data_IF_437977761766
#
_entry.id   IF_437977761766
#
_cell.length_a   1.000
_cell.length_b   1.000
_cell.length_c   1.000
_cell.angle_alpha   90.00
_cell.angle_beta   90.00
_cell.angle_gamma   90.00
#
_symmetry.space_group_name_H-M   'P 1'
#
loop_
_entity.id
_entity.type
_entity.pdbx_description
1 polymer ?
#
# COMPACT_ATOMS: atom_id res chain seq x y z
N UNK A 1 -2.14 25.55 6.54
CA UNK A 1 -3.77 25.61 7.42
C UNK A 1 -3.94 24.17 8.04
N UNK A 2 -3.97 23.73 9.08
CA UNK A 2 -3.94 22.36 9.59
C UNK A 2 -5.27 21.88 10.04
N UNK A 3 -5.68 20.81 9.22
CA UNK A 3 -7.08 20.21 9.41
C UNK A 3 -6.91 19.60 10.67
N UNK A 4 -7.81 19.71 11.85
CA UNK A 4 -8.12 18.72 12.47
C UNK A 4 -8.75 17.09 12.56
N UNK A 5 -8.12 16.08 13.11
CA UNK A 5 -8.17 14.61 12.54
C UNK A 5 -9.57 14.69 12.41
N UNK A 6 -10.84 15.25 13.02
CA UNK A 6 -12.10 14.46 13.27
C UNK A 6 -12.85 15.42 12.11
N UNK A 7 -12.12 15.78 11.31
CA UNK A 7 -12.79 16.62 9.95
C UNK A 7 -12.11 15.55 8.85
N UNK A 8 -11.35 15.60 8.83
CA UNK A 8 -10.49 14.37 7.82
C UNK A 8 -11.36 13.03 7.99
N UNK A 9 -11.35 12.61 9.13
CA UNK A 9 -12.02 11.51 9.33
C UNK A 9 -13.91 11.57 8.88
N UNK A 10 -14.30 12.68 9.50
CA UNK A 10 -15.85 12.96 8.73
C UNK A 10 -15.84 12.49 7.21
N UNK A 11 -15.27 13.41 6.75
CA UNK A 11 -15.23 13.07 4.98
C UNK A 11 -14.52 11.77 4.50
N UNK A 12 -14.50 11.31 5.27
CA UNK A 12 -13.51 9.78 4.88
C UNK A 12 -14.16 8.88 5.27
N UNK A 13 -15.53 8.77 6.15
CA UNK A 13 -16.35 8.19 7.02
C UNK A 13 -17.05 6.74 5.94
N UNK A 14 -17.31 7.12 4.58
CA UNK A 14 -16.92 6.39 3.91
C UNK A 14 -16.36 5.14 3.14
N UNK A 15 -15.02 5.45 3.26
CA UNK A 15 -14.03 4.52 3.01
C UNK A 15 -13.94 3.49 3.62
N UNK A 16 -13.77 2.18 2.78
CA UNK A 16 -12.91 1.37 3.79
C UNK A 16 -11.51 1.18 3.27
N UNK A 17 -10.70 1.20 4.42
CA UNK A 17 -9.44 1.06 3.49
C UNK A 17 -8.82 -0.50 4.18
N UNK A 18 -8.29 -1.31 3.20
CA UNK A 18 -8.03 -2.21 2.98
C UNK A 18 -5.98 -2.08 2.85
N UNK A 19 -4.74 -1.83 3.94
CA UNK A 19 -3.67 -1.39 3.66
C UNK A 19 -2.64 -2.75 4.23
N UNK A 20 -1.39 -2.37 4.63
CA UNK A 20 -0.41 -3.60 5.46
C UNK A 20 0.96 -3.62 4.09
N UNK A 21 1.34 -4.86 4.78
CA UNK A 21 2.34 -5.14 3.70
C UNK A 21 2.27 -5.42 2.83
N UNK A 22 3.79 -5.27 1.26
CA UNK A 22 3.52 -5.82 0.52
C UNK A 22 3.30 -7.73 0.35
N UNK A 23 2.32 -8.07 -0.28
CA UNK A 23 2.20 -9.64 -0.53
C UNK A 23 1.60 -9.67 0.30
N UNK A 24 0.88 -8.80 0.92
CA UNK A 24 -0.48 -9.43 2.13
C UNK A 24 -1.57 -10.07 1.74
N UNK A 25 -1.98 -9.28 0.54
CA UNK A 25 -3.19 -10.11 -0.69
C UNK A 25 -4.40 -8.83 -0.35
N UNK A 26 -3.77 -7.56 -0.27
CA UNK A 26 -4.80 -6.26 -0.26
C UNK A 26 -5.71 -6.18 -1.36
N UNK A 27 -5.03 -6.05 -2.91
CA UNK A 27 -5.45 -6.08 -3.97
C UNK A 27 -6.87 -7.46 -4.46
N UNK A 28 -6.15 -8.27 -3.76
CA UNK A 28 -6.91 -9.46 -4.00
C UNK A 28 -8.40 -9.45 -3.25
N UNK A 29 -8.34 -9.04 -1.75
CA UNK A 29 -9.07 -8.48 -1.23
C UNK A 29 -10.32 -7.80 -1.45
N UNK A 30 -9.44 -6.38 -1.96
CA UNK A 30 -10.04 -5.26 -2.61
C UNK A 30 -10.68 -5.69 -3.41
N UNK A 31 -10.58 -6.04 -4.36
CA UNK A 31 -11.06 -6.46 -5.42
C UNK A 31 -12.08 -7.83 -5.71
N UNK A 32 -12.01 -8.68 -4.32
CA UNK A 32 -13.10 -9.41 -4.34
C UNK A 32 -14.40 -9.00 -3.60
N UNK A 33 -13.91 -8.15 -2.51
CA UNK A 33 -14.79 -7.28 -1.92
C UNK A 33 -15.62 -6.28 -2.79
N UNK A 34 -15.23 -5.80 -3.23
CA UNK A 34 -15.72 -4.68 -4.57
C UNK A 34 -16.37 -5.48 -5.62
N UNK A 35 -16.03 -6.94 -5.76
CA UNK A 35 -16.87 -7.50 -6.74
C UNK A 35 -18.46 -7.68 -5.96
N UNK A 36 -18.16 -8.98 -5.02
CA UNK A 36 -18.60 -9.25 -3.99
C UNK A 36 -19.81 -8.06 -3.46
N UNK A 37 -19.88 -6.71 -3.54
CA UNK A 37 -20.80 -5.55 -2.76
C UNK A 37 -21.02 -4.39 -3.52
N UNK A 38 -20.57 -4.39 -4.85
CA UNK A 38 -21.27 -3.71 -5.92
C UNK A 38 -20.14 -1.95 -5.55
N UNK A 39 -19.36 -2.28 -4.82
CA UNK A 39 -18.37 -1.07 -4.18
C UNK A 39 -17.08 -0.53 -5.07
N UNK A 40 -16.98 0.24 -5.48
CA UNK A 40 -16.18 0.90 -6.02
C UNK A 40 -14.30 0.65 -5.41
N UNK A 41 -13.06 -0.39 -6.06
CA UNK A 41 -12.30 0.13 -5.59
C UNK A 41 -11.48 1.16 -5.96
N UNK A 42 -10.76 1.97 -5.38
CA UNK A 42 -9.72 2.72 -5.30
C UNK A 42 -8.53 2.18 -5.00
N UNK A 43 -7.52 1.99 -6.35
CA UNK A 43 -5.90 1.30 -6.13
C UNK A 43 -5.33 2.36 -6.35
N UNK A 44 -3.86 2.81 -5.68
CA UNK A 44 -3.90 3.88 -5.27
C UNK A 44 -1.88 3.01 -6.18
N UNK A 45 -1.41 2.10 -6.39
CA UNK A 45 -0.86 2.37 -7.45
C UNK A 45 -1.57 2.25 -9.19
N UNK A 46 -2.50 2.26 -9.38
CA UNK A 46 -2.96 2.13 -10.73
C UNK A 46 -2.93 3.64 -10.82
N UNK A 47 -3.33 4.80 -9.82
CA UNK A 47 -3.50 5.87 -9.85
C UNK A 47 -1.98 6.49 -9.67
N UNK A 48 -1.16 5.83 -9.76
CA UNK A 48 0.34 6.97 -9.10
C UNK A 48 0.55 7.52 -10.47
N UNK A 49 0.33 7.05 -11.77
CA UNK A 49 0.86 7.91 -12.98
C UNK A 49 -0.33 9.22 -12.72
N UNK A 50 -1.22 8.64 -12.82
CA UNK A 50 -2.31 10.29 -12.48
C UNK A 50 -1.96 11.30 -11.44
N UNK A 51 -1.73 10.89 -10.28
CA UNK A 51 -1.16 11.74 -9.17
C UNK A 51 0.27 12.39 -9.83
N UNK A 52 1.35 11.56 -10.52
CA UNK A 52 2.60 11.68 -10.35
C UNK A 52 2.72 13.16 -11.64
N UNK A 53 1.82 13.12 -12.74
CA UNK A 53 1.42 14.33 -13.65
C UNK A 53 0.68 15.38 -12.86
N UNK A 54 0.26 14.96 -11.86
CA UNK A 54 -0.52 16.65 -11.02
C UNK A 54 0.64 16.70 -10.05
N UNK A 55 1.56 16.00 -10.17
CA UNK A 55 2.85 16.89 -8.96
C UNK A 55 3.76 17.23 -9.33
N UNK A 56 4.25 18.42 -8.63
CA UNK A 56 5.56 19.30 -9.01
C UNK A 56 6.26 18.76 -7.78
N UNK A 57 7.83 18.99 -8.28
CA UNK A 57 8.80 18.38 -7.80
C UNK A 57 9.47 19.47 -6.63
N UNK A 58 9.32 20.62 -6.56
CA UNK A 58 8.79 21.25 -5.44
C UNK A 58 8.65 20.70 -3.97
N UNK A 59 7.19 20.14 -4.70
CA UNK A 59 6.49 19.83 -3.31
C UNK A 59 6.38 17.92 -3.28
N UNK A 60 6.28 17.25 -4.42
CA UNK A 60 6.55 15.91 -4.18
C UNK A 60 8.16 15.74 -5.01
N UNK A 61 9.11 15.88 -4.41
CA UNK A 61 10.45 15.54 -4.95
C UNK A 61 10.26 14.40 -5.22
N UNK A 62 10.06 13.36 -4.21
CA UNK A 62 10.14 11.72 -4.35
C UNK A 62 9.37 11.27 -5.90
N UNK A 63 8.03 11.57 -5.82
CA UNK A 63 7.56 11.06 -6.80
C UNK A 63 8.10 11.32 -8.21
N UNK A 64 8.42 12.35 -8.44
CA UNK A 64 9.02 13.53 -9.23
C UNK A 64 10.67 13.03 -9.53
N UNK A 65 11.29 11.66 -8.69
CA UNK A 65 13.05 11.43 -8.87
C UNK A 65 12.46 10.60 -10.06
N UNK A 66 13.36 10.37 -11.24
CA UNK A 66 13.69 9.67 -11.85
C UNK A 66 14.97 9.40 -11.57
N UNK A 67 15.12 7.93 -12.55
CA UNK A 67 16.63 7.01 -12.03
C UNK A 67 17.21 7.13 -13.75
N UNK A 68 18.25 6.87 -14.12
CA UNK A 68 18.73 6.97 -15.49
C UNK A 68 18.57 5.16 -16.11
N UNK A 69 18.95 4.54 -15.44
CA UNK A 69 18.57 3.18 -15.39
C UNK A 69 18.35 2.02 -14.07
N UNK A 70 18.77 0.53 -14.09
CA UNK A 70 18.64 -0.04 -13.10
C UNK A 70 19.58 -0.15 -11.85
N UNK A 71 21.25 0.03 -12.71
CA UNK A 71 22.46 0.05 -12.21
C UNK A 71 22.07 1.78 -11.10
N UNK A 72 21.66 2.17 -11.67
CA UNK A 72 21.37 3.85 -10.52
C UNK A 72 20.12 3.37 -9.57
N UNK A 73 18.94 3.07 -9.76
CA UNK A 73 18.41 2.69 -9.05
C UNK A 73 18.56 1.52 -8.29
N UNK A 74 19.12 0.69 -8.25
CA UNK A 74 19.71 -0.04 -7.34
C UNK A 74 20.55 -0.18 -6.61
N UNK A 75 21.65 1.05 -7.16
CA UNK A 75 22.86 0.96 -6.71
C UNK A 75 23.01 2.04 -5.29
N UNK A 76 21.76 2.47 -5.01
CA UNK A 76 21.24 3.07 -3.92
C UNK A 76 21.66 2.25 -2.42
N UNK A 77 22.38 2.83 -1.72
CA UNK A 77 22.29 2.26 -0.14
C UNK A 77 20.84 1.67 0.59
N UNK A 78 20.97 0.70 1.24
CA UNK A 78 19.21 0.05 1.53
C UNK A 78 18.10 1.17 2.25
N UNK A 79 19.30 2.24 2.76
CA UNK A 79 18.27 3.84 3.79
C UNK A 79 18.21 4.69 2.53
N UNK A 80 18.57 4.51 2.03
CA UNK A 80 18.19 5.68 0.62
C UNK A 80 16.65 4.94 -0.21
N UNK A 81 16.99 3.69 -0.47
CA UNK A 81 15.83 3.51 -0.97
C UNK A 81 14.68 3.14 -0.55
N UNK A 82 14.65 2.65 0.81
CA UNK A 82 13.83 2.55 1.95
C UNK A 82 12.87 4.24 2.58
N UNK A 83 14.13 5.14 2.57
CA UNK A 83 13.77 6.76 2.55
C UNK A 83 12.70 7.06 1.06
N UNK A 84 12.97 6.92 -0.10
CA UNK A 84 12.68 7.48 -1.23
C UNK A 84 11.22 6.81 -1.17
N UNK A 85 11.20 5.33 -0.92
CA UNK A 85 9.78 4.22 -1.03
C UNK A 85 8.87 4.91 0.12
N UNK A 86 9.27 5.52 1.40
CA UNK A 86 8.51 5.86 2.47
C UNK A 86 8.35 7.37 1.73
N UNK A 87 9.02 8.31 1.43
CA UNK A 87 8.35 9.42 1.14
C UNK A 87 7.69 9.50 -0.17
N UNK A 88 8.01 8.95 -1.00
CA UNK A 88 7.63 8.77 -2.18
C UNK A 88 5.54 8.27 -2.27
N UNK A 89 5.48 7.63 -1.47
CA UNK A 89 3.85 7.02 -0.63
C UNK A 89 3.33 8.24 0.04
N UNK A 90 4.05 8.81 0.86
CA UNK A 90 3.29 10.01 1.55
C UNK A 90 2.69 10.81 0.94
N UNK A 91 3.85 11.19 -0.31
CA UNK A 91 3.69 12.67 -1.17
C UNK A 91 2.06 11.88 -1.76
N UNK A 92 2.56 10.74 -2.49
CA UNK A 92 1.22 10.76 -3.17
C UNK A 92 -0.11 10.45 -2.12
N UNK A 93 0.15 10.02 -0.63
CA UNK A 93 -1.36 10.12 -0.09
C UNK A 93 -1.80 11.12 0.08
N UNK A 94 -1.56 12.62 -0.07
CA UNK A 94 -2.09 13.86 -0.17
C UNK A 94 -2.70 13.97 -1.61
N UNK A 95 -2.73 13.26 -2.60
CA UNK A 95 -3.63 12.93 -3.63
C UNK A 95 -4.57 12.17 -3.50
N UNK A 96 -4.29 10.80 -2.93
CA UNK A 96 -5.48 9.75 -2.68
C UNK A 96 -6.18 10.35 -1.65
N UNK A 97 -6.08 10.80 -0.76
CA UNK A 97 -7.08 11.68 0.38
C UNK A 97 -7.67 12.57 -0.18
N UNK A 98 -7.65 13.78 -1.33
CA UNK A 98 -8.27 14.54 -1.99
C UNK A 98 -8.92 13.84 -2.72
N UNK A 99 -8.64 12.57 -3.64
CA UNK A 99 -9.60 11.53 -4.26
C UNK A 99 -10.58 10.86 -3.79
N UNK A 100 -10.17 10.68 -2.52
CA UNK A 100 -11.26 10.19 -2.02
C UNK A 100 -12.60 10.82 -1.16
N UNK A 101 -12.12 11.98 -0.24
CA UNK A 101 -12.90 13.12 -0.24
C UNK A 101 -14.20 12.78 -1.23
N UNK A 102 -13.52 13.13 -2.40
CA UNK A 102 -14.40 13.76 -3.86
C UNK A 102 -15.34 12.08 -3.94
N UNK A 103 -14.96 11.11 -4.16
CA UNK A 103 -15.55 9.54 -4.24
C UNK A 103 -16.29 9.37 -3.26
N UNK A 104 -16.12 9.57 -2.11
CA UNK A 104 -16.55 8.91 -0.93
C UNK A 104 -17.70 9.41 -0.49
N UNK A 105 -18.14 11.10 -1.11
CA UNK A 105 -19.02 11.71 -0.20
C UNK A 105 -20.69 11.10 -0.44
N UNK A 106 -20.76 10.00 -2.19
CA UNK A 106 -21.70 9.87 -2.26
C UNK A 106 -22.04 8.20 -1.95
N UNK A 107 -21.22 7.63 -1.95
CA UNK A 107 -21.52 6.12 -2.39
C UNK A 107 -20.02 5.77 -0.90
N UNK A 108 -19.88 4.29 -0.77
CA UNK A 108 -18.69 3.84 -0.06
C UNK A 108 -17.90 3.23 -1.30
N UNK A 109 -16.64 3.46 -0.89
CA UNK A 109 -15.65 3.24 -1.65
C UNK A 109 -14.31 2.32 -0.55
N UNK A 110 -14.08 1.42 -1.53
CA UNK A 110 -12.43 0.36 -0.66
C UNK A 110 -11.63 1.58 -1.46
N UNK A 111 -10.24 1.21 -0.86
CA UNK A 111 -8.92 1.63 -0.85
C UNK A 111 -8.15 0.61 -0.60
N UNK A 112 -7.46 0.69 -1.41
CA UNK A 112 -6.34 -0.51 -1.54
C UNK A 112 -5.08 0.20 -1.58
N UNK A 113 -4.19 0.53 -0.54
CA UNK A 113 -3.38 1.29 -0.38
C UNK A 113 -2.07 0.85 0.87
N UNK A 114 -1.27 1.96 1.02
CA UNK A 114 0.22 1.30 2.21
C UNK A 114 -0.45 2.73 3.19
N UNK A 115 -0.85 2.04 4.27
CA UNK A 115 -0.78 3.56 5.39
C UNK A 115 0.09 2.66 6.46
N UNK A 116 0.72 3.51 6.95
CA UNK A 116 0.80 3.35 7.91
C UNK A 116 0.27 3.29 9.61
N UNK A 117 0.70 2.80 10.75
CA UNK A 117 -0.80 3.35 11.93
C UNK A 117 -0.27 4.40 12.50
N UNK A 118 0.30 5.42 11.97
CA UNK A 118 -0.22 6.50 12.67
C UNK A 118 -0.74 7.59 11.36
N UNK A 119 -0.66 7.12 10.28
CA UNK A 119 -1.76 7.78 9.00
C UNK A 119 -3.42 7.28 9.58
N UNK A 120 -2.98 5.89 9.77
CA UNK A 120 -4.44 4.94 10.03
C UNK A 120 -5.05 5.78 10.91
N UNK A 121 -4.23 6.15 12.07
CA UNK A 121 -5.14 6.63 13.17
C UNK A 121 -5.71 8.18 13.02
N UNK A 122 -5.06 8.92 11.78
CA UNK A 122 -5.12 10.17 11.80
C UNK A 122 -6.70 10.32 11.16
N UNK A 123 -6.55 8.88 9.65
CA UNK A 123 -7.78 9.21 8.51
C UNK A 123 -8.67 8.31 8.91
N UNK A 124 -9.00 7.75 9.25
CA UNK A 124 -10.07 6.68 10.10
C UNK A 124 -10.51 6.00 11.12
N UNK A 125 -11.52 5.54 11.81
CA UNK A 125 -11.97 4.84 12.61
C UNK A 125 -11.42 2.83 12.73
N UNK A 126 -10.61 2.42 13.61
CA UNK A 126 -10.41 0.67 13.50
C UNK A 126 -12.05 0.01 13.21
N UNK A 127 -12.62 -0.03 12.87
CA UNK A 127 -13.88 -0.33 12.10
C UNK A 127 -14.02 -0.52 10.54
N UNK A 128 -13.25 0.54 10.16
CA UNK A 128 -12.99 1.04 8.43
C UNK A 128 -11.71 0.62 8.04
N UNK A 129 -10.99 -0.45 9.04
CA UNK A 129 -9.54 -0.75 8.71
C UNK A 129 -9.16 -2.06 8.63
N UNK A 130 -8.32 -2.86 7.44
CA UNK A 130 -7.84 -3.80 8.05
C UNK A 130 -6.24 -4.14 7.51
N UNK A 131 -5.51 -4.43 7.99
CA UNK A 131 -4.20 -4.41 7.62
C UNK A 131 -3.73 -6.01 7.10
N UNK A 132 -3.79 -5.89 6.10
CA UNK A 132 -3.50 -7.79 5.20
C UNK A 132 -1.66 -7.48 5.23
N UNK A 133 -1.35 -8.66 6.37
CA UNK A 133 0.29 -8.86 6.54
C UNK A 133 0.57 -10.07 5.88
N UNK A 134 2.38 -10.18 5.57
CA UNK A 134 2.90 -10.82 5.01
C UNK A 134 4.40 -11.26 5.76
N UNK A 135 4.44 -12.22 6.43
CA UNK A 135 5.98 -12.42 7.10
C UNK A 135 7.20 -11.78 6.10
N UNK A 136 7.65 -10.93 6.57
CA UNK A 136 8.83 -10.26 6.29
C UNK A 136 10.37 -10.94 5.56
N UNK A 137 10.07 -12.60 6.07
CA UNK A 137 11.41 -13.43 5.64
C UNK A 137 10.47 -14.06 4.02
N UNK A 138 9.59 -14.27 4.03
CA UNK A 138 8.77 -14.46 3.07
C UNK A 138 8.42 -13.87 1.72
N UNK A 139 8.11 -12.97 2.12
CA UNK A 139 8.46 -11.30 1.61
C UNK A 139 8.48 -11.14 0.37
N UNK A 140 9.89 -11.42 0.05
CA UNK A 140 10.93 -11.56 -1.08
C UNK A 140 10.83 -12.41 -2.19
N UNK A 141 10.42 -13.68 -1.78
CA UNK A 141 10.53 -14.30 -2.95
C UNK A 141 9.04 -13.79 -3.47
N UNK A 142 7.89 -14.05 -3.02
CA UNK A 142 6.92 -13.45 -2.93
C UNK A 142 6.64 -12.49 -3.82
N UNK A 143 7.59 -11.14 -3.56
CA UNK A 143 7.73 -9.95 -4.64
C UNK A 143 8.17 -9.86 -5.87
N UNK A 144 9.36 -10.90 -6.00
CA UNK A 144 10.05 -10.40 -7.36
C UNK A 144 9.46 -11.97 -8.04
N UNK A 145 8.32 -12.69 -7.90
CA UNK A 145 7.93 -13.99 -8.68
C UNK A 145 6.45 -13.72 -8.75
N UNK A 146 5.95 -12.21 -8.65
CA UNK A 146 4.58 -11.69 -8.78
C UNK A 146 4.27 -11.49 -10.57
N UNK A 147 3.40 -12.32 -11.13
CA UNK A 147 2.88 -12.32 -12.24
C UNK A 147 2.26 -10.93 -12.57
N UNK A 148 1.66 -10.60 -11.93
CA UNK A 148 1.67 -8.44 -11.95
C UNK A 148 2.55 -7.39 -11.89
N UNK A 149 3.38 -7.74 -11.66
CA UNK A 149 4.61 -7.16 -11.82
C UNK A 149 5.70 -6.96 -12.79
N UNK A 150 4.96 -7.43 -13.84
CA UNK A 150 6.49 -8.23 -15.05
C UNK A 150 6.96 -6.63 -14.97
N UNK A 151 6.68 -5.56 -15.44
CA UNK A 151 7.57 -4.31 -15.57
C UNK A 151 8.16 -3.77 -14.52
N UNK A 152 8.33 -4.69 -13.52
CA UNK A 152 9.30 -4.11 -12.04
C UNK A 152 10.26 -5.29 -12.10
N UNK A 153 9.94 -6.79 -12.61
CA UNK A 153 10.88 -7.76 -12.81
C UNK A 153 12.25 -7.14 -13.96
N UNK A 154 11.37 -7.21 -15.37
CA UNK A 154 11.89 -6.54 -16.38
C UNK A 154 13.11 -5.74 -16.23
N UNK A 155 12.87 -4.62 -15.04
CA UNK A 155 13.48 -3.49 -14.62
C UNK A 155 14.65 -4.14 -14.14
N UNK A 156 14.55 -5.10 -12.88
CA UNK A 156 15.70 -5.88 -12.22
C UNK A 156 15.75 -6.41 -13.38
N UNK A 157 16.03 -7.13 -13.94
CA UNK A 157 16.80 -7.99 -15.30
C UNK A 157 17.65 -7.34 -15.90
N UNK A 158 17.09 -5.88 -16.24
CA UNK A 158 18.25 -4.78 -17.14
C UNK A 158 18.91 -4.36 -16.50
N UNK A 159 19.39 -4.39 -15.06
CA UNK A 159 20.64 -3.94 -14.16
C UNK A 159 22.06 -5.18 -15.01
N UNK A 160 23.23 -4.72 -14.74
CA UNK A 160 24.54 -5.15 -14.94
C UNK A 160 24.52 -6.36 -14.14
N UNK A 161 23.98 -6.12 -12.80
CA UNK A 161 24.23 -7.36 -11.73
C UNK A 161 22.93 -7.42 -11.36
N UNK A 162 22.24 -8.29 -11.92
CA UNK A 162 20.91 -8.65 -11.38
C UNK A 162 20.84 -9.20 -9.84
N UNK A 163 21.44 -10.34 -9.28
CA UNK A 163 21.70 -10.92 -8.18
C UNK A 163 21.81 -9.30 -7.46
N UNK A 164 22.68 -8.26 -7.35
CA UNK A 164 23.00 -7.36 -6.47
C UNK A 164 21.94 -6.59 -6.18
N UNK A 165 20.82 -6.68 -7.75
CA UNK A 165 20.17 -5.95 -7.88
C UNK A 165 18.56 -6.29 -6.66
N UNK A 166 18.71 -7.65 -7.07
CA UNK A 166 17.57 -8.66 -6.26
C UNK A 166 18.27 -8.88 -4.84
N UNK A 167 18.79 -8.25 -4.12
CA UNK A 167 19.12 -8.01 -2.92
C UNK A 167 19.45 -6.97 -2.42
N UNK A 168 19.52 -6.16 -3.10
CA UNK A 168 19.29 -4.47 -2.58
C UNK A 168 18.18 -4.48 -2.54
N UNK A 169 16.72 -4.66 -3.26
CA UNK A 169 15.51 -4.93 -3.66
C UNK A 169 14.56 -5.36 -2.11
N UNK A 170 15.08 -6.78 -1.83
CA UNK A 170 15.28 -7.66 -0.77
C UNK A 170 15.69 -7.30 0.20
N UNK A 171 16.35 -6.70 0.65
CA UNK A 171 17.03 -5.72 2.08
C UNK A 171 16.29 -4.74 2.36
N UNK A 172 16.21 -3.76 1.65
CA UNK A 172 15.30 -2.66 1.59
C UNK A 172 13.83 -2.52 1.45
N UNK A 173 12.78 -3.52 0.88
CA UNK A 173 11.87 -4.34 1.84
C UNK A 173 11.82 -5.16 2.82
N UNK A 174 12.94 -6.01 2.99
CA UNK A 174 12.71 -6.58 4.64
C UNK A 174 12.73 -5.53 5.87
N UNK A 175 13.82 -4.41 5.23
CA UNK A 175 13.82 -3.51 6.16
C UNK A 175 12.43 -2.73 6.79
N UNK A 176 12.19 -1.89 5.58
CA UNK A 176 10.72 -0.77 5.51
C UNK A 176 9.58 -2.07 6.26
N UNK A 177 9.46 -3.40 5.77
CA UNK A 177 8.17 -4.04 6.35
C UNK A 177 8.42 -4.80 7.85
N UNK A 178 9.63 -5.13 8.10
CA UNK A 178 9.92 -5.71 9.52
C UNK A 178 9.26 -5.43 10.40
N UNK A 179 9.95 -4.14 10.88
CA UNK A 179 9.19 -3.37 11.57
C UNK A 179 8.00 -2.73 11.48
N UNK A 180 7.27 -2.67 10.38
CA UNK A 180 5.46 -2.33 10.14
C UNK A 180 5.03 -3.58 10.90
N UNK A 181 5.26 -4.57 9.83
CA UNK A 181 4.55 -6.23 10.47
C UNK A 181 4.55 -6.54 12.10
N UNK A 182 5.69 -5.95 12.43
CA UNK A 182 5.19 -6.21 14.27
C UNK A 182 4.38 -5.32 15.11
N UNK A 183 4.71 -3.88 14.56
CA UNK A 183 4.05 -2.93 15.27
C UNK A 183 2.04 -2.98 15.08
N UNK A 184 2.03 -3.66 13.65
CA UNK A 184 0.51 -3.84 13.14
C UNK A 184 0.09 -5.25 13.94
N UNK A 185 0.93 -5.87 14.50
CA UNK A 185 0.17 -7.10 15.34
C UNK A 185 0.26 -6.66 17.16
N UNK A 186 0.75 -5.61 17.23
CA UNK A 186 1.12 -5.19 18.58
C UNK A 186 0.26 -3.75 18.75
N UNK A 187 -0.40 -3.63 17.44
CA UNK A 187 -1.21 -2.08 17.41
C UNK A 187 -2.71 -2.41 18.25
N UNK A 188 -3.68 -3.45 18.14
CA UNK A 188 -4.86 -3.52 18.70
C UNK A 188 -5.67 -3.38 17.34
N UNK A 189 -5.36 -2.96 16.26
CA UNK A 189 -6.00 -2.66 14.60
C UNK A 189 -6.43 -4.06 14.29
N UNK A 190 -7.60 -4.67 13.57
CA UNK A 190 -7.85 -5.62 12.84
C UNK A 190 -6.73 -6.01 11.97
N UNK A 191 -6.12 -7.35 11.59
CA UNK A 191 -4.87 -7.95 11.18
C UNK A 191 -4.98 -9.01 10.41
N UNK A 192 -4.93 -9.54 9.16
CA UNK A 192 -5.14 -10.99 8.95
C UNK A 192 -3.59 -11.09 7.88
N UNK A 193 -3.21 -11.87 8.42
CA UNK A 193 -1.48 -12.59 8.31
C UNK A 193 -2.08 -13.45 6.82
N UNK A 194 -1.73 -13.26 5.82
CA UNK A 194 -1.43 -14.41 4.45
C UNK A 194 -1.12 -15.87 4.90
N UNK A 195 -2.56 -16.62 4.75
CA UNK A 195 -1.68 -17.50 5.16
C UNK A 195 -1.93 -18.99 4.16
N UNK A 196 -1.42 -19.73 3.54
CA UNK A 196 -1.84 -20.97 2.93
C UNK A 196 -3.21 -21.77 3.65
N UNK A 197 -3.57 -21.88 5.22
CA UNK A 197 -4.53 -22.08 5.65
C UNK A 197 -6.05 -21.67 5.32
N UNK A 198 -5.79 -20.23 4.73
CA UNK A 198 -7.25 -19.98 4.33
C UNK A 198 -7.15 -19.54 3.24
N UNK A 199 -8.14 -19.82 2.52
CA UNK A 199 -8.26 -19.56 1.07
C UNK A 199 -9.04 -17.61 0.97
N UNK A 200 -8.87 -17.30 -0.10
CA UNK A 200 -9.63 -16.10 -0.46
C UNK A 200 -10.91 -15.32 -0.03
N UNK A 201 -11.81 -16.54 -0.39
CA UNK A 201 -13.09 -16.33 0.03
C UNK A 201 -13.21 -16.45 1.28
N UNK A 202 -12.68 -17.43 2.05
CA UNK A 202 -13.05 -16.88 3.76
C UNK A 202 -12.17 -15.88 3.94
N UNK A 203 -11.09 -15.35 3.32
CA UNK A 203 -10.63 -13.91 3.73
C UNK A 203 -11.40 -12.72 3.51
N UNK A 204 -11.54 -12.68 2.45
CA UNK A 204 -12.78 -12.12 2.13
C UNK A 204 -13.98 -11.86 3.16
N UNK A 205 -14.58 -13.15 3.22
CA UNK A 205 -15.51 -12.73 4.54
C UNK A 205 -15.07 -12.36 5.79
N UNK A 206 -14.17 -12.43 6.25
CA UNK A 206 -13.42 -12.24 7.43
C UNK A 206 -13.46 -10.47 7.29
N UNK A 207 -13.37 -9.87 6.14
CA UNK A 207 -13.09 -8.48 5.98
C UNK A 207 -13.93 -8.07 6.06
N UNK A 208 -15.42 -8.41 5.25
CA UNK A 208 -16.35 -7.95 5.66
C UNK A 208 -17.47 -8.04 6.49
N UNK A 209 -17.18 -9.12 6.99
CA UNK A 209 -17.76 -9.09 8.96
C UNK A 209 -16.98 -8.20 9.35
N UNK A 210 -16.12 -7.80 9.65
CA UNK A 210 -15.58 -6.96 9.96
C UNK A 210 -15.76 -5.46 9.82
N UNK A 211 -15.63 -5.20 8.48
CA UNK A 211 -16.48 -3.84 7.99
C UNK A 211 -18.20 -3.79 8.52
N UNK A 212 -18.72 -4.57 8.20
CA UNK A 212 -20.05 -4.62 9.15
C UNK A 212 -20.69 -4.64 7.29
N UNK A 213 -20.37 -5.37 6.54
CA UNK A 213 -20.84 -5.20 5.05
C UNK A 213 -22.07 -5.94 4.81
N UNK A 214 -22.84 -5.47 4.01
CA UNK A 214 -24.31 -6.28 4.25
C UNK A 214 -24.43 -6.68 2.68
#
# INVERSE_FOLDING_TARGET
MNFQDNVIREYLKNVYWVTGTPCGGKTTVSKGLGKKYNIPVYDIDEMFPVHQRMSDVKYQPSMNKSFKDADEFFGRTIEEYREWLISNTREQLEFVIMDLIRLSQKAPVICDCHLTLSEAELLTSSHRIVFMIKEPENLVNDYCNRSDHQDFNDFIHSATNVEVAKETCSKALKSLNGKHYQAIKESGYFWLERSTNRNVEETIALVAKHFNMK
#
